data_IF_484276682573
#
_entry.id   IF_484276682573
#
_cell.length_a   1.000
_cell.length_b   1.000
_cell.length_c   1.000
_cell.angle_alpha   90.00
_cell.angle_beta   90.00
_cell.angle_gamma   90.00
#
_symmetry.space_group_name_H-M   'P 1'
#
loop_
_entity.id
_entity.type
_entity.pdbx_description
1 polymer ?
#
# COMPACT_ATOMS: atom_id res chain seq x y z
N UNK A 1 23.35 8.03 -1.81
CA UNK A 1 22.38 7.60 -1.94
C UNK A 1 21.87 6.64 -0.88
N UNK A 2 22.91 5.08 -0.67
CA UNK A 2 22.99 4.29 0.19
C UNK A 2 22.70 5.08 1.87
N UNK A 3 23.54 5.70 2.11
CA UNK A 3 23.33 6.62 3.51
C UNK A 3 21.79 7.14 3.97
N UNK A 4 20.95 7.44 3.17
CA UNK A 4 19.67 8.17 2.87
C UNK A 4 18.62 6.59 3.66
N UNK A 5 18.44 5.87 2.28
CA UNK A 5 17.89 5.05 2.45
C UNK A 5 17.97 3.93 3.96
N UNK A 6 19.37 3.98 4.44
CA UNK A 6 19.91 3.50 5.81
C UNK A 6 18.96 4.65 6.68
N UNK A 7 19.10 5.90 6.49
CA UNK A 7 18.61 6.57 7.26
C UNK A 7 16.89 6.39 7.92
N UNK A 8 16.38 6.33 6.45
CA UNK A 8 15.18 6.34 6.19
C UNK A 8 14.96 4.74 6.87
N UNK A 9 15.07 3.38 6.42
CA UNK A 9 15.14 2.30 7.35
C UNK A 9 15.14 2.72 8.51
N UNK A 10 16.06 3.02 9.40
CA UNK A 10 16.41 3.20 10.85
C UNK A 10 15.29 3.77 10.97
N UNK A 11 14.65 4.96 10.72
CA UNK A 11 13.41 5.47 10.93
C UNK A 11 12.15 4.84 11.23
N UNK A 12 12.02 4.07 9.89
CA UNK A 12 10.71 3.05 10.06
C UNK A 12 11.19 1.93 10.80
N UNK A 13 11.81 0.96 11.33
CA UNK A 13 12.44 -0.25 12.09
C UNK A 13 12.05 0.24 13.95
N UNK A 14 12.30 1.99 14.23
CA UNK A 14 12.74 1.50 15.32
C UNK A 14 11.56 2.96 15.64
N UNK A 15 10.10 2.85 15.01
CA UNK A 15 9.32 3.71 14.83
C UNK A 15 8.97 4.05 16.20
N UNK A 16 8.11 4.76 17.11
CA UNK A 16 7.93 4.71 18.24
C UNK A 16 6.31 3.85 18.60
N UNK A 17 5.17 3.94 16.88
CA UNK A 17 4.50 3.10 17.13
C UNK A 17 4.35 1.80 16.57
N UNK A 18 5.48 1.32 16.59
CA UNK A 18 5.85 -0.08 15.76
C UNK A 18 6.55 0.36 14.60
N UNK A 19 7.48 -1.34 14.61
CA UNK A 19 8.28 -1.37 13.33
C UNK A 19 7.28 -1.87 12.25
N UNK A 20 7.53 -2.19 10.86
CA UNK A 20 7.01 -2.71 9.91
C UNK A 20 6.70 -3.81 10.23
N UNK A 21 5.71 -4.85 9.18
CA UNK A 21 5.47 -6.08 9.67
C UNK A 21 4.87 -6.61 8.29
N UNK A 22 3.70 -5.78 7.76
CA UNK A 22 3.02 -6.28 6.64
C UNK A 22 3.96 -5.14 5.55
N UNK A 23 3.96 -5.80 3.93
CA UNK A 23 3.93 -5.27 2.81
C UNK A 23 3.20 -5.39 2.05
N UNK A 24 2.49 -4.73 0.78
CA UNK A 24 1.87 -4.27 0.03
C UNK A 24 2.05 -3.55 -1.17
N UNK A 25 1.73 -3.94 -2.25
CA UNK A 25 2.07 -3.59 -3.48
C UNK A 25 0.71 -3.00 -4.54
N UNK A 26 0.25 -1.83 -4.60
CA UNK A 26 -0.57 -1.48 -4.77
C UNK A 26 -0.48 -1.05 -6.62
N UNK A 27 -1.43 -1.66 -7.76
CA UNK A 27 -1.34 -1.38 -8.81
C UNK A 27 -2.19 -0.79 -9.44
N UNK A 28 -2.61 0.36 -9.88
CA UNK A 28 -3.60 0.99 -10.71
C UNK A 28 -3.66 0.80 -12.03
N UNK A 29 -4.43 0.02 -12.34
CA UNK A 29 -5.16 -0.49 -13.74
C UNK A 29 -6.60 -0.73 -13.99
N UNK A 30 -7.24 -1.06 -13.07
CA UNK A 30 -8.20 -1.71 -12.66
C UNK A 30 -9.41 -0.85 -12.12
N UNK A 31 -10.77 -0.94 -12.72
CA UNK A 31 -11.59 -0.69 -12.01
C UNK A 31 -12.18 -1.75 -10.72
N UNK A 32 -13.30 -0.58 -10.01
CA UNK A 32 -13.59 -1.13 -8.49
C UNK A 32 -14.34 -2.60 -9.06
N UNK A 33 -14.93 -2.49 -10.05
CA UNK A 33 -15.65 -4.09 -10.08
C UNK A 33 -14.33 -4.68 -11.03
N UNK A 34 -13.25 -4.76 -11.33
CA UNK A 34 -12.54 -5.88 -12.00
C UNK A 34 -12.57 -5.55 -13.48
N UNK A 35 -12.78 -4.76 -14.16
CA UNK A 35 -12.92 -4.46 -15.65
C UNK A 35 -11.67 -3.63 -15.58
N UNK A 36 -11.14 -3.13 -16.91
CA UNK A 36 -10.88 -2.10 -17.48
C UNK A 36 -11.06 -0.94 -16.60
N UNK A 37 -10.46 -0.13 -16.03
CA UNK A 37 -10.83 1.43 -16.61
C UNK A 37 -10.79 2.55 -17.34
N UNK A 38 -12.15 3.33 -17.17
CA UNK A 38 -12.25 3.77 -18.61
C UNK A 38 -10.99 4.31 -18.82
N UNK A 39 -10.61 5.25 -20.31
CA UNK A 39 -9.99 5.58 -20.69
C UNK A 39 -9.29 7.36 -19.87
N UNK A 40 -10.01 8.06 -19.11
CA UNK A 40 -9.90 9.10 -18.30
C UNK A 40 -9.43 8.56 -16.88
N UNK A 41 -9.83 7.42 -16.57
CA UNK A 41 -9.62 7.26 -14.88
C UNK A 41 -8.38 6.89 -15.14
N UNK A 42 -7.85 6.20 -16.31
CA UNK A 42 -6.66 5.22 -16.75
C UNK A 42 -5.54 5.97 -16.61
N UNK A 43 -5.84 7.20 -17.29
CA UNK A 43 -4.81 7.85 -17.05
C UNK A 43 -4.87 8.86 -15.84
N UNK A 44 -5.44 9.11 -15.23
CA UNK A 44 -5.26 9.27 -13.74
C UNK A 44 -3.92 8.58 -12.92
N UNK A 45 -3.97 7.33 -13.72
CA UNK A 45 -2.41 6.27 -13.18
C UNK A 45 -0.95 7.06 -13.51
N UNK A 46 -1.08 8.23 -14.23
CA UNK A 46 0.28 8.80 -14.64
C UNK A 46 0.26 10.35 -13.70
N UNK A 47 -0.50 10.06 -12.91
CA UNK A 47 -0.74 11.12 -12.11
C UNK A 47 -0.11 11.25 -10.70
N UNK A 48 0.93 11.39 -9.96
CA UNK A 48 1.31 11.58 -8.84
C UNK A 48 0.15 12.18 -7.88
N UNK A 49 -0.42 13.41 -8.14
CA UNK A 49 -1.06 13.90 -7.14
C UNK A 49 -2.36 12.85 -6.70
N UNK A 50 -3.15 11.99 -7.85
CA UNK A 50 -4.31 11.72 -7.58
C UNK A 50 -3.54 9.98 -7.02
N UNK A 51 -2.69 9.40 -7.07
CA UNK A 51 -1.81 8.86 -6.72
C UNK A 51 -1.60 8.97 -5.07
N UNK A 52 -1.43 9.99 -4.59
CA UNK A 52 -1.15 10.58 -3.14
C UNK A 52 -2.48 10.69 -2.32
N UNK A 53 -3.76 11.12 -3.03
CA UNK A 53 -4.85 11.20 -2.71
C UNK A 53 -5.67 9.88 -2.31
N UNK A 54 -5.11 9.28 -3.45
CA UNK A 54 -5.40 7.24 -3.02
C UNK A 54 -4.71 7.05 -1.69
N UNK A 55 -3.33 7.07 -1.43
CA UNK A 55 -2.48 6.83 -0.20
C UNK A 55 -3.18 7.28 1.29
N UNK A 56 -3.55 8.66 0.70
CA UNK A 56 -4.44 9.42 2.21
C UNK A 56 -5.68 8.57 2.68
N UNK A 57 -6.36 8.29 1.34
CA UNK A 57 -7.64 7.46 1.73
C UNK A 57 -7.32 6.51 2.33
N UNK A 58 -6.70 5.32 1.67
CA UNK A 58 -6.06 3.91 1.88
C UNK A 58 -5.68 4.19 3.74
N UNK A 59 -5.11 5.14 3.52
CA UNK A 59 -4.34 5.13 5.24
C UNK A 59 -5.23 5.43 6.45
N UNK A 60 -5.72 6.42 5.63
CA UNK A 60 -7.35 6.80 6.68
C UNK A 60 -8.04 5.59 7.07
N UNK A 61 -8.38 4.49 6.02
CA UNK A 61 -9.35 3.29 5.99
C UNK A 61 -8.84 2.21 7.01
N UNK A 62 -7.03 2.23 6.46
CA UNK A 62 -6.38 1.52 7.81
C UNK A 62 -6.33 1.88 8.73
N UNK A 63 -6.22 3.23 9.15
CA UNK A 63 -6.27 3.88 10.82
C UNK A 63 -7.79 3.73 11.39
N UNK A 64 -8.85 4.03 10.60
CA UNK A 64 -10.23 3.53 11.08
C UNK A 64 -10.63 2.08 11.58
N UNK A 65 -10.09 1.25 10.72
CA UNK A 65 -10.11 -0.01 11.04
C UNK A 65 -9.22 -0.71 12.48
N UNK A 66 -8.35 -0.48 12.25
CA UNK A 66 -7.34 -1.33 13.04
C UNK A 66 -6.21 -0.08 13.96
N UNK A 67 -6.81 1.11 14.03
CA UNK A 67 -5.87 1.34 14.94
C UNK A 67 -4.92 2.59 14.70
N UNK A 68 -4.22 3.36 15.61
CA UNK A 68 -3.07 4.34 14.72
C UNK A 68 -1.98 3.29 14.38
N UNK A 69 -2.04 2.40 13.84
CA UNK A 69 -0.74 1.46 13.23
C UNK A 69 -0.02 3.07 11.84
N UNK A 70 1.36 2.84 12.10
CA UNK A 70 1.80 3.65 11.11
C UNK A 70 2.24 2.65 10.21
N UNK A 71 2.74 3.81 8.97
CA UNK A 71 2.49 3.73 7.74
C UNK A 71 3.37 4.14 6.47
N UNK A 72 3.95 3.70 5.81
CA UNK A 72 4.97 3.74 5.31
C UNK A 72 4.95 3.74 3.71
N UNK A 73 4.99 4.74 2.57
CA UNK A 73 4.51 4.89 1.26
C UNK A 73 5.65 5.54 0.63
N UNK A 74 5.87 4.87 -0.72
CA UNK A 74 6.99 5.02 -1.46
C UNK A 74 6.01 4.53 -2.94
N UNK A 75 6.74 5.77 -3.57
CA UNK A 75 5.82 5.09 -5.05
C UNK A 75 7.30 4.76 -6.41
N UNK A 76 6.80 4.12 -7.04
CA UNK A 76 7.72 3.84 -8.37
C UNK A 76 6.87 3.52 -9.58
N UNK A 77 7.74 4.43 -10.21
CA UNK A 77 7.31 4.51 -11.77
C UNK A 77 7.83 3.72 -13.00
N UNK A 78 7.31 3.45 -13.29
CA UNK A 78 7.53 2.07 -14.76
C UNK A 78 8.20 3.04 -15.35
N UNK A 79 9.20 2.94 -16.53
CA UNK A 79 9.67 3.60 -17.65
C UNK A 79 8.42 3.80 -18.54
N UNK A 80 8.92 5.04 -19.13
CA UNK A 80 7.91 5.50 -20.47
C UNK A 80 8.25 4.26 -21.53
N UNK A 81 7.29 4.11 -22.46
CA UNK A 81 7.25 3.04 -23.22
C UNK A 81 6.89 3.86 -24.73
N UNK A 82 6.85 3.23 -25.84
CA UNK A 82 6.25 3.36 -27.06
C UNK A 82 5.34 2.38 -27.33
N UNK A 83 4.05 2.96 -27.89
CA UNK A 83 3.23 1.81 -28.30
C UNK A 83 3.34 1.35 -29.77
N UNK A 84 2.93 0.62 -30.34
CA UNK A 84 2.30 0.33 -31.84
C UNK A 84 2.84 1.43 -32.72
N UNK A 85 1.71 2.29 -32.10
CA UNK A 85 1.88 3.47 -33.33
C UNK A 85 3.05 4.56 -33.02
N UNK A 86 4.04 4.33 -32.58
CA UNK A 86 5.30 5.25 -32.07
C UNK A 86 4.59 6.51 -31.21
N UNK A 87 3.82 6.40 -30.70
CA UNK A 87 3.14 7.37 -29.47
C UNK A 87 3.97 6.98 -27.95
N UNK A 88 5.29 7.70 -27.43
CA UNK A 88 5.67 7.98 -26.45
C UNK A 88 4.55 7.38 -25.45
N UNK A 89 4.51 6.84 -24.44
CA UNK A 89 3.32 6.45 -23.41
C UNK A 89 4.16 6.69 -21.87
N UNK A 90 3.62 7.40 -21.00
CA UNK A 90 4.51 7.84 -19.53
C UNK A 90 4.03 6.81 -19.24
N UNK A 91 5.30 5.61 -18.09
CA UNK A 91 5.01 4.93 -17.44
C UNK A 91 3.89 4.84 -16.15
N UNK A 92 3.72 3.87 -15.82
CA UNK A 92 2.29 3.69 -14.80
C UNK A 92 2.59 4.09 -13.46
N UNK A 93 2.40 4.50 -12.65
CA UNK A 93 2.81 4.54 -10.85
C UNK A 93 2.26 2.79 -10.45
N UNK A 94 3.13 2.63 -9.81
CA UNK A 94 2.70 1.66 -8.54
C UNK A 94 3.26 2.11 -6.93
N UNK A 95 2.73 1.67 -6.28
CA UNK A 95 3.06 1.87 -4.65
C UNK A 95 3.19 1.03 -3.46
N UNK A 96 4.31 1.27 -3.02
CA UNK A 96 4.76 0.69 -2.18
C UNK A 96 4.20 0.67 -0.69
N UNK A 97 3.59 -0.67 -0.06
CA UNK A 97 2.78 0.11 1.27
C UNK A 97 3.91 -0.78 2.31
N UNK A 98 4.14 -0.27 3.21
CA UNK A 98 4.62 -1.16 4.52
C UNK A 98 3.72 -0.26 5.77
N UNK A 99 3.18 -1.78 6.49
CA UNK A 99 2.08 -1.46 7.50
C UNK A 99 2.80 -1.64 8.69
N UNK A 100 2.28 -0.93 9.90
CA UNK A 100 3.36 -1.46 11.24
C UNK A 100 2.06 -3.14 11.78
N UNK A 101 3.09 -3.52 12.69
CA UNK A 101 2.32 -4.78 12.89
C UNK A 101 0.38 -4.10 13.85
N UNK A 102 0.02 -5.28 13.62
CA UNK A 102 -1.66 -4.97 13.96
C UNK A 102 -1.80 -5.88 15.28
N UNK A 103 -1.88 -5.14 16.46
CA UNK A 103 -2.34 -6.52 17.79
C UNK A 103 -3.60 -7.10 17.53
N UNK A 104 -3.39 -8.50 18.18
CA UNK A 104 -4.62 -9.01 18.00
C UNK A 104 -5.87 -8.67 18.70
N UNK A 105 -5.66 -7.43 19.31
CA UNK A 105 -6.42 -7.08 20.46
C UNK A 105 -7.50 -6.36 19.26
N UNK A 106 -7.14 -5.71 18.22
CA UNK A 106 -7.85 -5.03 17.21
C UNK A 106 -8.63 -5.52 16.87
N UNK A 107 -8.73 -7.08 16.53
CA UNK A 107 -9.64 -8.05 15.76
C UNK A 107 -10.34 -8.75 16.32
N UNK A 108 -10.33 -8.98 18.09
CA UNK A 108 -10.99 -9.65 18.65
C UNK A 108 -12.30 -8.69 19.91
N UNK A 109 -11.55 -7.02 19.31
CA UNK A 109 -12.57 -5.88 19.59
C UNK A 109 -12.69 -5.06 18.48
N UNK A 110 -12.96 -5.58 17.55
CA UNK A 110 -13.09 -4.47 16.18
C UNK A 110 -14.05 -2.92 16.73
N UNK A 111 -13.23 -2.24 15.62
CA UNK A 111 -13.96 -1.23 15.38
C UNK A 111 -15.24 -1.23 14.59
N UNK A 112 -16.19 -0.02 15.12
CA UNK A 112 -17.16 -0.14 13.84
C UNK A 112 -17.33 0.03 12.65
N UNK A 113 -15.51 0.65 12.11
CA UNK A 113 -15.10 -0.12 10.66
C UNK A 113 -14.78 -0.80 10.25
N UNK A 114 -14.09 -1.95 11.35
CA UNK A 114 -13.55 -3.28 10.90
C UNK A 114 -14.47 -4.38 10.71
N UNK A 115 -15.53 -4.07 11.79
CA UNK A 115 -16.39 -5.12 11.73
C UNK A 115 -17.51 -4.98 10.06
N UNK A 116 -17.46 -4.58 9.63
CA UNK A 116 -18.08 -4.70 8.34
C UNK A 116 -17.34 -5.36 7.31
N UNK A 117 -15.93 -5.34 7.57
CA UNK A 117 -15.06 -6.16 6.71
C UNK A 117 -14.94 -7.74 6.69
N UNK A 118 -15.37 -8.31 8.15
CA UNK A 118 -15.90 -9.65 8.76
C UNK A 118 -16.85 -10.16 7.22
N UNK A 119 -17.83 -9.47 6.74
CA UNK A 119 -18.53 -9.79 6.36
C UNK A 119 -18.77 -9.71 4.74
N UNK A 120 -17.75 -9.04 4.26
CA UNK A 120 -16.99 -8.86 2.52
C UNK A 120 -16.64 -10.63 2.62
N UNK A 121 -16.83 -10.97 1.45
CA UNK A 121 -16.20 -12.16 0.31
C UNK A 121 -14.51 -11.89 0.20
N UNK A 122 -13.80 -12.63 0.05
CA UNK A 122 -12.88 -12.86 -0.14
C UNK A 122 -12.68 -13.42 -1.73
N UNK A 123 -11.04 -12.98 -2.37
CA UNK A 123 -11.43 -13.67 -3.90
C UNK A 123 -11.81 -15.00 -4.21
N UNK A 124 -11.99 -16.02 -3.52
CA UNK A 124 -13.18 -17.10 -3.76
C UNK A 124 -14.60 -16.89 -3.51
N UNK A 125 -15.05 -15.67 -3.14
CA UNK A 125 -16.45 -14.95 -2.57
C UNK A 125 -16.85 -16.09 -1.63
N UNK A 126 -15.81 -16.13 -0.46
CA UNK A 126 -16.26 -16.94 0.79
C UNK A 126 -16.13 -15.56 1.75
N UNK A 127 -17.59 -15.20 2.45
CA UNK A 127 -17.28 -14.27 3.79
C UNK A 127 -15.87 -14.41 4.58
N UNK A 128 -14.91 -13.79 5.35
CA UNK A 128 -13.93 -13.48 5.75
C UNK A 128 -14.41 -14.24 6.86
N UNK A 129 -15.58 -14.39 7.31
CA UNK A 129 -15.80 -14.66 8.79
C UNK A 129 -16.13 -15.99 9.12
N UNK A 130 -16.06 -16.10 7.70
CA UNK A 130 -16.60 -17.93 7.51
C UNK A 130 -14.69 -18.60 7.12
N UNK A 131 -13.70 -18.00 7.20
CA UNK A 131 -12.53 -18.82 7.38
C UNK A 131 -12.03 -19.09 8.25
N UNK A 132 -11.86 -20.64 8.30
CA UNK A 132 -10.86 -21.50 9.43
C UNK A 132 -9.52 -20.90 8.84
N UNK A 133 -8.85 -19.71 9.43
CA UNK A 133 -7.47 -19.20 9.50
C UNK A 133 -6.80 -19.47 10.58
N UNK A 134 -5.84 -19.18 10.80
CA UNK A 134 -5.21 -18.33 12.18
C UNK A 134 -5.50 -17.08 11.84
N UNK A 135 -4.63 -16.03 13.58
CA UNK A 135 -5.23 -15.23 13.50
C UNK A 135 -4.29 -13.69 12.69
N UNK A 136 -3.04 -14.32 12.22
CA UNK A 136 -2.39 -13.33 11.45
C UNK A 136 -2.90 -13.53 9.76
N UNK A 137 -3.42 -14.75 9.06
CA UNK A 137 -4.24 -14.82 7.99
C UNK A 137 -5.67 -14.38 7.96
N UNK A 138 -6.47 -13.79 9.12
CA UNK A 138 -7.69 -12.81 9.36
C UNK A 138 -7.46 -11.89 9.14
N UNK A 139 -6.27 -11.38 9.81
CA UNK A 139 -5.71 -9.54 9.47
C UNK A 139 -5.54 -9.75 8.60
N UNK A 140 -4.68 -10.40 7.19
CA UNK A 140 -4.51 -10.40 6.03
C UNK A 140 -5.53 -10.02 4.94
N UNK A 141 -6.81 -11.05 5.38
CA UNK A 141 -8.13 -11.30 4.61
C UNK A 141 -8.44 -9.62 5.07
N UNK A 142 -8.66 -9.01 5.98
CA UNK A 142 -9.35 -8.13 6.55
C UNK A 142 -8.58 -6.54 6.10
N UNK A 143 -7.27 -6.77 6.10
CA UNK A 143 -6.19 -5.78 5.20
C UNK A 143 -6.42 -5.82 4.09
N UNK A 144 -6.59 -6.76 3.54
CA UNK A 144 -7.03 -6.90 1.63
C UNK A 144 -8.38 -5.93 1.15
N UNK A 145 -9.02 -6.71 2.29
CA UNK A 145 -11.13 -6.04 2.01
C UNK A 145 -10.75 -4.75 2.34
N UNK A 146 -9.98 -4.06 3.02
CA UNK A 146 -10.06 -2.53 4.22
C UNK A 146 -9.38 -1.56 2.67
N UNK A 147 -8.16 -2.36 2.17
CA UNK A 147 -7.67 -1.65 0.55
C UNK A 147 -8.38 -1.83 -0.21
N UNK A 148 -8.90 -2.76 -0.57
CA UNK A 148 -9.91 -2.86 -1.36
C UNK A 148 -11.29 -1.88 -1.80
N UNK A 149 -11.18 -1.19 -0.49
CA UNK A 149 -12.19 -0.03 -1.10
C UNK A 149 -12.29 1.35 -1.37
N UNK A 150 -10.43 1.00 -2.06
CA UNK A 150 -10.16 2.32 -2.83
C UNK A 150 -11.06 2.33 -4.44
N UNK A 151 -11.20 2.70 -4.74
CA UNK A 151 -11.85 2.71 -6.02
C UNK A 151 -10.62 2.30 -7.19
N UNK A 152 -9.10 2.46 -7.32
CA UNK A 152 -8.34 2.57 -7.60
C UNK A 152 -7.47 1.27 -7.49
N UNK A 153 -7.80 0.63 -6.20
CA UNK A 153 -7.22 -0.99 -6.11
C UNK A 153 -8.44 -1.90 -6.38
N UNK A 154 -9.23 -1.44 -5.88
CA UNK A 154 -10.71 -1.96 -6.42
C UNK A 154 -11.08 -3.83 -6.05
N UNK A 155 -11.64 -4.75 -7.28
CA UNK A 155 -11.57 -5.95 -6.54
C UNK A 155 -10.63 -7.06 -7.89
N UNK A 156 -10.11 -6.54 -8.43
CA UNK A 156 -9.43 -7.15 -9.59
C UNK A 156 -8.01 -7.89 -8.73
N UNK A 157 -7.63 -9.15 -8.75
CA UNK A 157 -7.09 -9.79 -7.92
C UNK A 157 -5.26 -9.33 -8.08
N UNK A 158 -5.07 -8.84 -9.56
CA UNK A 158 -3.69 -8.36 -9.66
C UNK A 158 -3.36 -6.91 -9.38
N UNK A 159 -4.37 -6.61 -8.55
CA UNK A 159 -4.40 -4.67 -8.23
C UNK A 159 -3.96 -4.44 -6.71
N UNK A 160 -3.58 -5.52 -5.68
CA UNK A 160 -3.23 -5.62 -4.44
C UNK A 160 -2.67 -6.86 -4.62
N UNK A 161 -0.97 -6.77 -4.16
CA UNK A 161 -0.26 -7.79 -3.28
C UNK A 161 -0.47 -7.07 -2.04
N UNK A 162 -0.62 -8.17 -1.08
CA UNK A 162 -0.17 -8.09 0.59
C UNK A 162 0.18 -9.26 1.07
N UNK A 163 1.21 -9.22 1.53
CA UNK A 163 1.66 -10.34 2.98
C UNK A 163 2.47 -9.57 3.64
N UNK A 164 2.63 -10.74 5.02
CA UNK A 164 3.61 -10.82 5.99
C UNK A 164 5.30 -10.58 5.49
N UNK A 165 6.11 -9.94 5.97
CA UNK A 165 7.37 -9.92 5.53
C UNK A 165 8.17 -10.86 6.89
N UNK A 166 9.33 -11.30 6.53
CA UNK A 166 9.95 -12.22 7.70
C UNK A 166 11.14 -11.17 8.08
N UNK A 167 10.91 -10.95 9.53
CA UNK A 167 12.02 -9.76 9.69
C UNK A 167 13.15 -9.64 9.60
N UNK A 168 13.95 -10.60 8.96
CA UNK A 168 15.27 -10.53 8.79
C UNK A 168 14.84 -10.08 6.68
N UNK A 169 14.07 -10.36 6.21
CA UNK A 169 13.61 -9.61 4.82
C UNK A 169 13.32 -8.68 4.64
N UNK A 170 12.79 -7.85 5.82
CA UNK A 170 12.03 -6.62 6.00
C UNK A 170 12.93 -5.32 5.33
N UNK A 171 14.16 -5.20 5.56
CA UNK A 171 14.92 -4.32 5.66
C UNK A 171 15.47 -4.14 3.66
N UNK A 172 15.50 -5.30 3.46
CA UNK A 172 15.56 -5.68 1.75
C UNK A 172 14.26 -5.20 1.10
N UNK A 173 13.20 -5.93 1.46
CA UNK A 173 11.93 -5.82 0.56
C UNK A 173 11.42 -3.62 1.03
N UNK A 174 12.17 -2.98 2.27
CA UNK A 174 12.20 -1.82 2.54
C UNK A 174 12.69 -1.03 1.43
N UNK A 175 14.02 -1.29 1.09
CA UNK A 175 15.30 -1.15 0.02
C UNK A 175 14.93 -1.04 -1.22
N UNK A 176 14.04 -2.22 -1.54
CA UNK A 176 13.62 -2.30 -2.94
C UNK A 176 12.82 -1.65 -3.67
N UNK A 177 11.39 -0.60 -2.01
CA UNK A 177 10.80 0.51 -2.82
C UNK A 177 11.66 1.52 -2.83
N UNK A 178 12.55 1.61 -2.31
CA UNK A 178 13.24 2.81 -2.39
C UNK A 178 13.94 3.03 -3.40
N UNK A 179 14.13 1.99 -4.71
CA UNK A 179 15.21 1.87 -5.53
C UNK A 179 15.64 3.05 -6.46
N UNK A 180 14.40 3.67 -6.48
CA UNK A 180 14.45 4.90 -7.45
C UNK A 180 14.94 6.25 -6.90
N UNK A 181 15.29 5.83 -5.61
CA UNK A 181 16.08 6.91 -5.01
C UNK A 181 17.71 7.02 -5.64
N UNK A 182 18.02 7.08 -6.97
CA UNK A 182 18.87 7.51 -7.44
C UNK A 182 19.74 8.56 -7.39
N UNK A 183 21.01 8.94 -7.52
CA UNK A 183 22.20 9.90 -7.57
C UNK A 183 21.48 11.20 -8.37
N UNK A 184 20.74 11.05 -9.35
CA UNK A 184 20.12 11.84 -10.12
C UNK A 184 18.64 12.53 -9.67
N UNK A 185 18.16 11.88 -8.74
CA UNK A 185 16.99 12.24 -8.46
C UNK A 185 16.92 13.46 -6.96
N UNK A 186 16.39 14.04 -8.19
CA UNK A 186 15.93 15.74 -7.96
C UNK A 186 15.24 16.01 -6.80
N UNK A 187 14.33 15.41 -6.44
CA UNK A 187 13.79 15.22 -5.21
C UNK A 187 13.30 14.62 -4.77
N UNK A 188 13.00 14.00 -3.68
CA UNK A 188 12.62 12.67 -2.67
C UNK A 188 11.26 12.57 -2.73
N UNK A 189 10.37 13.78 -2.97
CA UNK A 189 9.35 13.62 -2.85
C UNK A 189 8.44 13.00 -4.34
N UNK A 190 9.04 12.52 -5.32
CA UNK A 190 9.56 12.10 -6.17
C UNK A 190 8.36 10.28 -6.19
N UNK A 191 9.04 9.95 -4.87
CA UNK A 191 9.63 8.69 -4.46
C UNK A 191 8.96 8.74 -3.03
N UNK A 192 8.92 9.07 -2.44
CA UNK A 192 8.38 9.11 -1.11
C UNK A 192 7.23 9.90 -0.98
N UNK A 193 5.96 9.37 -0.61
CA UNK A 193 4.74 9.77 -0.07
C UNK A 193 4.87 10.41 1.48
N UNK A 194 5.63 11.65 1.99
CA UNK A 194 5.78 11.81 3.39
C UNK A 194 4.72 12.18 3.81
N UNK A 195 3.55 12.81 2.94
CA UNK A 195 2.31 13.65 4.03
C UNK A 195 1.53 11.89 4.60
N UNK A 196 1.54 11.16 3.59
CA UNK A 196 0.90 9.91 4.25
C UNK A 196 1.97 8.62 4.71
N UNK A 197 3.06 9.13 4.91
CA UNK A 197 3.83 8.23 5.61
C UNK A 197 4.03 8.77 7.32
N UNK A 198 4.66 7.57 8.37
CA UNK A 198 5.17 7.77 9.16
C UNK A 198 5.94 7.78 9.52
N UNK A 199 6.92 8.84 8.78
CA UNK A 199 8.11 9.38 9.02
C UNK A 199 7.99 10.05 10.60
N UNK A 200 9.04 9.99 11.23
CA UNK A 200 8.84 10.81 11.86
C UNK A 200 8.89 12.17 11.73
N UNK A 201 7.96 13.42 11.75
CA UNK A 201 7.82 14.56 12.12
C UNK A 201 7.99 15.10 13.58
N UNK A 202 9.19 15.56 14.20
CA UNK A 202 9.43 16.36 15.38
C UNK A 202 8.27 17.45 15.41
N UNK A 203 7.16 17.33 16.71
CA UNK A 203 5.90 18.69 16.79
C UNK A 203 7.09 19.57 17.50
#
# INVERSE_FOLDING_TARGET
MEKVKSLLWNQTKDHPQGSPYYYSVLYYGKSSSGGSLDPEDYRKRWDRSEVVKTHGFVSRLIRKCFGDVPLWWSLERHDDYEDDAGTRKKGSFHSNLYIGHIPDEVIEEPSPYLMPLFYKEDDIGVPINMRAVNMENLKLLLLNACIRQSKWVGRHHDSLFLAVVPPDEMEATFRYGLKDITPDLDNFDQVIDWKNSSFYTPH
#
